data_IF_046175869573
#
_entry.id   IF_046175869573
#
_cell.length_a   1.000
_cell.length_b   1.000
_cell.length_c   1.000
_cell.angle_alpha   90.00
_cell.angle_beta   90.00
_cell.angle_gamma   90.00
#
_symmetry.space_group_name_H-M   'P 1'
#
loop_
_entity.id
_entity.type
_entity.pdbx_description
1 polymer ?
#
# COMPACT_ATOMS: atom_id res chain seq x y z
N UNK A 1 32.26 7.43 3.26
CA UNK A 1 30.97 7.15 2.39
C UNK A 1 29.90 6.06 2.42
N UNK A 2 28.84 6.24 3.39
CA UNK A 2 28.26 5.29 3.58
C UNK A 2 27.88 4.94 1.87
N UNK A 3 27.30 3.40 1.94
CA UNK A 3 26.55 2.98 0.64
C UNK A 3 25.27 3.80 0.51
N UNK A 4 25.37 4.77 -0.76
CA UNK A 4 24.19 5.49 -1.12
C UNK A 4 23.31 4.22 -1.28
N UNK A 5 23.28 3.50 -1.93
CA UNK A 5 22.15 2.21 -1.79
C UNK A 5 21.67 1.48 -1.00
N UNK A 6 22.42 1.78 0.91
CA UNK A 6 21.93 1.23 1.54
C UNK A 6 21.38 2.44 2.48
N UNK A 7 21.52 3.36 2.17
CA UNK A 7 20.79 4.67 2.69
C UNK A 7 19.39 5.05 1.95
N UNK A 8 19.16 4.34 0.32
CA UNK A 8 17.67 4.51 -0.09
C UNK A 8 16.97 3.23 0.81
N UNK A 9 17.57 1.60 0.82
CA UNK A 9 17.34 0.51 1.01
C UNK A 9 16.58 1.50 2.69
N UNK A 10 17.32 1.44 3.71
CA UNK A 10 16.83 1.88 4.81
C UNK A 10 15.57 3.07 5.20
N UNK A 11 15.65 3.94 4.00
CA UNK A 11 14.38 4.77 3.90
C UNK A 11 12.95 3.77 3.35
N UNK A 12 12.92 2.73 2.37
CA UNK A 12 12.06 1.98 1.67
C UNK A 12 11.70 1.34 2.99
N UNK A 13 12.87 0.41 3.68
CA UNK A 13 12.13 -0.38 4.88
C UNK A 13 11.62 0.13 6.07
N UNK A 14 11.79 1.88 6.14
CA UNK A 14 11.30 2.33 7.29
C UNK A 14 10.04 2.91 6.80
N UNK A 15 9.45 3.54 5.71
CA UNK A 15 8.23 3.65 5.12
C UNK A 15 7.19 2.28 4.73
N UNK A 16 8.12 1.21 4.57
CA UNK A 16 7.21 0.47 4.08
C UNK A 16 6.46 -0.93 5.84
N UNK A 17 7.96 -0.48 6.59
CA UNK A 17 7.21 -0.75 8.39
C UNK A 17 6.26 0.26 8.95
N UNK A 18 6.16 1.48 8.52
CA UNK A 18 5.35 2.27 8.58
C UNK A 18 3.71 2.15 7.90
N UNK A 19 3.40 1.95 7.01
CA UNK A 19 2.64 1.40 6.07
C UNK A 19 2.44 -0.08 6.88
N UNK A 20 2.78 -0.68 7.61
CA UNK A 20 2.38 -2.47 7.30
C UNK A 20 2.12 -2.14 9.21
N UNK A 21 2.71 -1.07 10.06
CA UNK A 21 1.52 -0.83 11.03
C UNK A 21 0.49 0.19 11.08
N UNK A 22 0.11 0.52 9.94
CA UNK A 22 -1.02 1.76 9.81
C UNK A 22 -2.40 0.33 9.47
N UNK A 23 -1.62 -0.47 9.09
CA UNK A 23 -2.70 -1.99 8.81
C UNK A 23 -2.78 -2.28 10.11
N UNK A 24 -1.81 -2.71 11.00
CA UNK A 24 -2.15 -3.92 11.97
C UNK A 24 -2.59 -3.10 13.18
N UNK A 25 -2.44 -2.01 13.20
CA UNK A 25 -2.81 -0.96 14.86
C UNK A 25 -4.00 -0.44 14.24
N UNK A 26 -4.40 -0.20 13.10
CA UNK A 26 -5.85 0.63 12.67
C UNK A 26 -6.87 -0.03 13.71
N UNK A 27 -7.63 0.64 14.53
CA UNK A 27 -8.58 -0.07 15.22
C UNK A 27 -10.22 -0.38 13.97
N UNK A 28 -10.28 -1.79 14.28
CA UNK A 28 -11.42 -2.14 13.50
C UNK A 28 -12.70 -1.64 13.53
N UNK A 29 -13.43 -0.77 14.41
CA UNK A 29 -13.86 0.74 14.13
C UNK A 29 -13.67 1.64 12.99
N UNK A 30 -12.46 1.85 13.02
CA UNK A 30 -11.90 2.95 12.10
C UNK A 30 -11.70 2.08 10.40
N UNK A 31 -11.48 1.09 10.71
CA UNK A 31 -11.21 0.80 8.96
C UNK A 31 -11.76 0.95 8.00
N UNK A 32 -13.47 0.51 8.46
CA UNK A 32 -14.78 0.88 7.25
C UNK A 32 -15.07 2.61 7.29
N UNK A 33 -13.97 3.50 8.18
CA UNK A 33 -14.87 4.72 7.90
C UNK A 33 -13.82 5.29 7.28
N UNK A 34 -14.44 6.82 6.56
CA UNK A 34 -13.59 7.42 6.12
C UNK A 34 -13.06 8.66 6.53
N UNK A 35 -12.03 8.85 6.15
CA UNK A 35 -10.59 10.38 6.72
C UNK A 35 -10.17 10.91 5.36
N UNK A 36 -10.84 11.77 5.02
CA UNK A 36 -10.22 13.00 4.40
C UNK A 36 -10.87 12.03 2.93
N UNK A 37 -11.92 11.76 2.66
CA UNK A 37 -12.84 11.52 1.42
C UNK A 37 -13.15 9.67 1.24
N UNK A 38 -11.67 9.18 1.66
CA UNK A 38 -11.80 7.86 1.35
C UNK A 38 -11.52 6.89 2.61
N UNK A 39 -11.70 5.76 2.47
CA UNK A 39 -11.64 4.84 3.38
C UNK A 39 -9.96 4.66 4.30
N UNK A 40 -10.23 4.34 5.25
CA UNK A 40 -8.46 4.45 5.74
C UNK A 40 -7.52 2.82 5.45
N UNK A 41 -8.64 2.47 5.04
CA UNK A 41 -7.95 1.11 4.41
C UNK A 41 -7.66 1.55 2.69
N UNK A 42 -8.33 2.40 2.33
CA UNK A 42 -8.23 2.56 0.84
C UNK A 42 -7.07 3.46 0.57
N UNK A 43 -7.07 4.14 1.63
CA UNK A 43 -5.28 5.23 1.87
C UNK A 43 -4.20 4.42 1.55
N UNK A 44 -4.22 3.00 2.17
CA UNK A 44 -3.05 2.14 2.59
C UNK A 44 -2.64 1.41 2.04
N UNK A 45 -3.77 1.24 1.12
CA UNK A 45 -3.74 -0.08 -0.04
C UNK A 45 -3.31 1.09 -1.10
N UNK A 46 -3.95 2.79 -1.70
CA UNK A 46 -3.42 3.50 -2.60
C UNK A 46 -1.80 3.57 -1.98
N UNK A 47 -1.55 3.71 -0.88
CA UNK A 47 0.03 3.85 -0.76
C UNK A 47 0.74 2.39 -1.41
N UNK A 48 0.35 1.18 -0.96
CA UNK A 48 1.11 0.22 -1.60
C UNK A 48 0.63 -0.16 -3.03
N UNK A 49 -0.37 0.39 -3.59
CA UNK A 49 -0.40 0.34 -5.01
C UNK A 49 0.88 1.33 -5.67
N UNK A 50 0.73 2.38 -5.45
CA UNK A 50 1.91 3.80 -5.66
C UNK A 50 3.42 2.98 -5.92
N UNK A 51 3.70 2.41 -4.54
CA UNK A 51 4.79 1.98 -4.71
C UNK A 51 5.71 0.72 -5.43
N UNK A 52 4.74 -0.22 -5.65
CA UNK A 52 4.28 -1.24 -6.77
C UNK A 52 4.21 -0.56 -8.18
N UNK A 53 3.49 0.55 -8.06
CA UNK A 53 3.77 1.43 -9.67
C UNK A 53 4.81 1.77 -9.91
N UNK A 54 5.47 2.66 -9.01
CA UNK A 54 6.41 3.45 -9.48
C UNK A 54 7.78 3.10 -9.48
N UNK A 55 7.85 1.65 -8.68
CA UNK A 55 8.84 0.52 -8.47
C UNK A 55 8.82 -0.09 -9.45
N UNK A 56 8.34 -0.54 -10.71
CA UNK A 56 7.74 -1.42 -11.61
C UNK A 56 9.27 -1.35 -12.36
N UNK A 57 10.01 -2.31 -12.66
CA UNK A 57 10.86 -2.48 -14.03
C UNK A 57 9.95 -1.90 -15.39
N UNK A 58 11.35 -1.55 -15.86
CA UNK A 58 10.41 -1.32 -17.49
C UNK A 58 10.05 -2.35 -18.25
N UNK A 59 8.91 -2.20 -18.99
CA UNK A 59 7.90 -3.74 -19.43
C UNK A 59 7.23 -4.34 -18.34
N UNK A 60 7.37 -4.50 -17.64
CA UNK A 60 6.63 -4.97 -16.98
C UNK A 60 5.00 -4.70 -16.55
N UNK A 61 4.04 -5.52 -15.85
CA UNK A 61 2.83 -4.87 -16.32
C UNK A 61 2.02 -4.18 -15.00
N UNK A 62 1.29 -3.48 -15.12
CA UNK A 62 1.30 -2.71 -14.06
C UNK A 62 0.22 -4.01 -13.33
N UNK A 63 0.44 -4.31 -11.49
CA UNK A 63 -0.08 -5.09 -10.90
C UNK A 63 -1.75 -4.61 -11.13
N UNK A 64 -2.52 -5.41 -11.68
CA UNK A 64 -4.04 -6.06 -11.15
C UNK A 64 -3.84 -5.69 -9.60
N UNK A 65 -4.82 -4.60 -9.28
CA UNK A 65 -5.01 -4.39 -7.42
C UNK A 65 -6.46 -5.37 -7.61
N UNK A 66 -6.42 -5.55 -6.15
CA UNK A 66 -7.58 -6.40 -5.84
C UNK A 66 -8.74 -6.31 -5.82
N UNK A 67 -8.88 -4.73 -5.75
CA UNK A 67 -9.97 -3.71 -5.79
C UNK A 67 -10.20 -3.02 -6.65
N UNK A 68 -9.49 -3.29 -7.94
CA UNK A 68 -9.06 -2.27 -8.99
C UNK A 68 -8.02 -0.95 -9.03
N UNK A 69 -8.01 -0.48 -10.43
CA UNK A 69 -7.22 0.80 -10.40
C UNK A 69 -8.37 1.80 -9.76
N UNK A 70 -8.92 2.18 -9.88
CA UNK A 70 -10.14 3.25 -9.47
C UNK A 70 -10.02 3.60 -8.33
N UNK A 71 -10.05 2.26 -7.47
CA UNK A 71 -10.06 2.51 -5.75
C UNK A 71 -8.73 2.91 -5.74
N UNK A 72 -7.43 1.78 -5.82
CA UNK A 72 -6.32 2.00 -5.58
C UNK A 72 -5.62 3.55 -6.04
N UNK A 73 -6.23 4.26 -7.15
CA UNK A 73 -5.50 5.98 -7.19
C UNK A 73 -7.05 6.36 -6.39
N UNK A 74 -7.50 6.27 -5.58
CA UNK A 74 -8.43 7.08 -5.03
C UNK A 74 -8.79 7.94 -5.74
N UNK A 75 -9.64 7.29 -7.42
CA UNK A 75 -10.98 7.77 -7.92
C UNK A 75 -12.46 7.54 -7.73
N UNK A 76 -12.49 6.34 -7.28
CA UNK A 76 -13.78 5.95 -6.42
C UNK A 76 -14.00 5.08 -5.75
N UNK A 77 -14.60 5.31 -4.21
CA UNK A 77 -14.68 4.44 -2.83
C UNK A 77 -15.00 3.21 -3.49
N UNK A 78 -14.30 1.81 -2.61
CA UNK A 78 -14.80 0.30 -2.87
C UNK A 78 -15.89 0.90 -1.87
N UNK A 79 -17.08 0.09 -2.07
CA UNK A 79 -17.82 -0.06 -1.20
C UNK A 79 -18.11 -1.25 -0.54
N UNK A 80 -16.97 -2.49 -0.54
CA UNK A 80 -16.57 -3.57 -0.09
C UNK A 80 -14.75 -3.40 0.99
N UNK A 81 -15.87 -3.56 1.90
CA UNK A 81 -14.60 -3.56 3.19
C UNK A 81 -13.78 -4.65 3.38
N UNK A 82 -12.51 -4.39 3.05
CA UNK A 82 -11.54 -5.60 2.89
C UNK A 82 -10.99 -5.90 4.07
N UNK A 83 -10.88 -7.25 4.61
CA UNK A 83 -10.20 -7.77 5.97
C UNK A 83 -8.98 -6.92 5.89
N UNK A 84 -8.11 -6.38 7.05
CA UNK A 84 -7.13 -5.74 7.22
C UNK A 84 -5.85 -6.77 6.52
N UNK A 85 -5.89 -7.98 6.66
CA UNK A 85 -4.71 -9.35 5.85
C UNK A 85 -5.12 -9.07 4.65
N UNK A 86 -5.76 -9.32 3.78
CA UNK A 86 -6.03 -8.78 2.52
C UNK A 86 -5.01 -7.12 2.26
N UNK A 87 -5.20 -6.28 2.83
CA UNK A 87 -4.15 -5.33 2.25
C UNK A 87 -3.05 -5.34 2.93
N UNK A 88 -2.60 -6.23 4.08
CA UNK A 88 -1.80 -6.21 4.47
C UNK A 88 -0.80 -7.83 3.14
N UNK A 89 -1.64 -8.43 2.93
CA UNK A 89 -0.82 -9.21 1.63
C UNK A 89 -0.76 -8.53 0.47
N UNK A 90 -1.59 -7.76 0.26
CA UNK A 90 -1.18 -7.14 -1.12
C UNK A 90 0.12 -5.90 -0.56
N UNK A 91 1.01 -5.78 0.27
CA UNK A 91 1.72 -4.72 0.55
C UNK A 91 2.76 -5.80 0.74
N UNK A 92 2.68 -7.06 1.03
CA UNK A 92 3.66 -8.36 1.40
C UNK A 92 4.30 -8.59 -0.28
N UNK A 93 3.36 -8.56 -1.21
CA UNK A 93 3.61 -8.85 -2.76
C UNK A 93 5.00 -7.42 -3.11
N UNK A 94 5.00 -6.29 -2.72
CA UNK A 94 6.02 -5.55 -2.84
C UNK A 94 7.50 -5.77 -2.15
N UNK A 95 7.48 -6.26 -0.84
CA UNK A 95 8.49 -6.57 -0.07
C UNK A 95 9.14 -7.57 -0.97
N UNK A 96 8.77 -8.81 -1.38
CA UNK A 96 9.50 -9.93 -2.50
C UNK A 96 10.19 -9.47 -3.85
N UNK A 97 9.17 -8.24 -3.78
CA UNK A 97 9.95 -7.44 -5.50
C UNK A 97 11.21 -6.62 -5.28
N UNK A 98 11.15 -6.40 -3.98
CA UNK A 98 12.09 -5.20 -3.82
C UNK A 98 13.50 -5.87 -2.92
#
# INVERSE_FOLDING_TARGET
MGNTVDGIRQYYERGMTFLFRLVDECPDDLWGKKGGGFFFWQQVYHAFFCIDYFLLPPGEEIPGGAYGRAAAMLSEDCSVIPPKEEIRAFGMRMKEKA
#
